data_IF_621928411001
#
_entry.id   IF_621928411001
#
_cell.length_a   1.000
_cell.length_b   1.000
_cell.length_c   1.000
_cell.angle_alpha   90.00
_cell.angle_beta   90.00
_cell.angle_gamma   90.00
#
_symmetry.space_group_name_H-M   'P 1'
#
loop_
_entity.id
_entity.type
_entity.pdbx_description
1 polymer ?
#
# COMPACT_ATOMS: atom_id res chain seq x y z
N UNK A 1 2.04 37.90 -37.28
CA UNK A 1 1.47 37.16 -36.42
C UNK A 1 2.39 35.67 -36.17
N UNK A 2 3.55 36.33 -34.77
CA UNK A 2 4.60 35.02 -34.41
C UNK A 2 3.65 34.82 -33.47
N UNK A 3 3.16 33.08 -33.53
CA UNK A 3 2.64 32.49 -32.15
C UNK A 3 3.54 32.26 -31.50
N UNK A 4 3.69 32.75 -30.01
CA UNK A 4 4.68 32.53 -29.31
C UNK A 4 4.55 31.25 -28.59
N UNK A 5 5.98 31.17 -28.55
CA UNK A 5 5.82 29.31 -27.61
C UNK A 5 5.72 29.15 -26.48
N UNK A 6 5.27 30.16 -26.16
CA UNK A 6 4.31 29.86 -24.69
C UNK A 6 2.74 29.24 -24.26
N UNK A 7 2.16 29.01 -25.66
CA UNK A 7 0.32 29.58 -25.39
C UNK A 7 0.13 27.80 -25.43
N UNK A 8 1.15 26.56 -24.74
CA UNK A 8 1.05 25.48 -25.13
C UNK A 8 1.52 24.88 -23.66
N UNK A 9 1.70 25.12 -22.97
CA UNK A 9 2.54 24.23 -21.63
C UNK A 9 1.71 23.41 -21.31
N UNK A 10 0.47 23.89 -20.66
CA UNK A 10 -0.39 22.92 -20.28
C UNK A 10 -0.56 21.50 -21.04
N UNK A 11 -0.61 21.88 -22.34
CA UNK A 11 -1.21 20.75 -23.36
C UNK A 11 0.04 20.05 -23.61
N UNK A 12 1.29 20.59 -23.78
CA UNK A 12 2.79 19.41 -23.58
C UNK A 12 3.12 18.81 -22.31
N UNK A 13 2.27 19.79 -20.79
CA UNK A 13 2.65 18.54 -20.41
C UNK A 13 1.75 17.13 -20.05
N UNK A 14 0.50 17.68 -20.43
CA UNK A 14 -0.70 16.78 -20.84
C UNK A 14 -0.01 15.35 -21.57
N UNK A 15 0.77 15.88 -23.00
CA UNK A 15 1.00 15.40 -23.57
C UNK A 15 2.33 14.19 -23.35
N UNK A 16 2.78 15.09 -22.22
CA UNK A 16 4.17 14.07 -21.46
C UNK A 16 3.74 13.26 -21.18
N UNK A 17 2.79 13.28 -19.69
CA UNK A 17 2.08 12.41 -19.16
C UNK A 17 1.54 11.13 -19.89
N UNK A 18 0.95 11.49 -21.08
CA UNK A 18 0.25 10.79 -21.72
C UNK A 18 1.10 9.47 -22.33
N UNK A 19 2.09 10.31 -22.74
CA UNK A 19 3.27 9.20 -23.53
C UNK A 19 4.35 8.50 -22.10
N UNK A 20 4.32 9.14 -20.89
CA UNK A 20 5.05 8.11 -19.90
C UNK A 20 4.12 7.14 -19.49
N UNK A 21 3.18 7.80 -19.19
CA UNK A 21 2.11 6.62 -18.52
C UNK A 21 1.48 5.30 -19.69
N UNK A 22 1.26 5.99 -21.01
CA UNK A 22 1.02 4.48 -21.87
C UNK A 22 2.10 3.84 -21.84
N UNK A 23 3.14 4.43 -22.33
CA UNK A 23 4.56 3.22 -22.46
C UNK A 23 4.91 2.71 -21.20
N UNK A 24 4.72 3.42 -20.17
CA UNK A 24 4.59 2.08 -18.80
C UNK A 24 3.66 1.55 -18.72
N UNK A 25 2.81 1.12 -19.27
CA UNK A 25 1.44 0.41 -19.20
C UNK A 25 1.66 -0.57 -20.59
N UNK A 26 2.29 -0.27 -21.37
CA UNK A 26 1.90 -1.29 -22.63
C UNK A 26 3.77 -2.32 -22.05
N UNK A 27 4.91 -1.59 -21.87
CA UNK A 27 6.09 -2.43 -21.48
C UNK A 27 5.56 -3.03 -20.26
N UNK A 28 4.53 -2.85 -19.64
CA UNK A 28 4.08 -4.14 -18.46
C UNK A 28 3.66 -5.02 -18.88
N UNK A 29 2.70 -4.76 -20.08
CA UNK A 29 1.93 -5.73 -20.99
C UNK A 29 2.80 -6.24 -21.85
N UNK A 30 3.74 -6.17 -22.62
CA UNK A 30 4.87 -6.58 -23.58
C UNK A 30 5.34 -7.40 -22.65
N UNK A 31 6.30 -7.56 -21.36
CA UNK A 31 6.96 -8.35 -20.73
C UNK A 31 6.15 -9.19 -19.97
N UNK A 32 4.98 -9.27 -20.10
CA UNK A 32 4.23 -10.67 -19.19
C UNK A 32 3.28 -11.35 -20.74
N UNK A 33 3.49 -12.43 -19.52
CA UNK A 33 2.79 -14.01 -20.61
C UNK A 33 1.84 -13.60 -20.60
N UNK A 34 0.59 -13.54 -19.53
CA UNK A 34 -0.38 -13.56 -19.93
C UNK A 34 -1.08 -12.08 -20.37
N UNK A 35 -1.36 -11.29 -21.22
CA UNK A 35 -1.40 -10.23 -21.78
C UNK A 35 -2.77 -9.64 -21.32
N UNK A 36 -3.55 -10.49 -21.37
CA UNK A 36 -5.35 -10.32 -21.12
C UNK A 36 -5.13 -9.90 -19.51
N UNK A 37 -4.78 -10.38 -19.01
CA UNK A 37 -4.55 -10.38 -17.47
C UNK A 37 -3.84 -8.72 -17.45
N UNK A 38 -2.28 -8.77 -17.54
CA UNK A 38 -1.76 -7.73 -17.55
C UNK A 38 -2.17 -6.21 -17.91
N UNK A 39 -2.90 -6.41 -18.64
CA UNK A 39 -3.78 -5.21 -19.42
C UNK A 39 -4.95 -4.68 -18.35
N UNK A 40 -5.31 -6.00 -17.70
CA UNK A 40 -6.28 -5.41 -16.89
C UNK A 40 -6.14 -4.62 -15.36
N UNK A 41 -4.98 -5.51 -14.94
CA UNK A 41 -4.17 -5.42 -13.82
C UNK A 41 -3.37 -4.24 -13.65
N UNK A 42 -2.69 -3.81 -14.58
CA UNK A 42 -1.79 -2.21 -14.83
C UNK A 42 -2.57 -1.57 -15.44
N UNK A 43 -3.56 -0.99 -16.56
CA UNK A 43 -4.68 -0.40 -16.46
C UNK A 43 -5.13 -0.05 -14.73
N UNK A 44 -5.93 -0.92 -13.90
CA UNK A 44 -6.03 -0.53 -12.38
C UNK A 44 -4.97 0.14 -11.91
N UNK A 45 -3.94 -0.29 -11.81
CA UNK A 45 -2.78 0.35 -11.04
C UNK A 45 -2.01 1.62 -11.41
N UNK A 46 -1.92 1.87 -12.69
CA UNK A 46 -1.23 3.02 -13.46
C UNK A 46 -2.41 3.89 -13.52
N UNK A 47 -3.72 4.04 -13.63
CA UNK A 47 -4.73 4.62 -14.08
C UNK A 47 -5.35 4.66 -13.04
N UNK A 48 -6.50 3.86 -12.69
CA UNK A 48 -7.70 3.86 -11.51
C UNK A 48 -6.99 4.25 -10.59
N UNK A 49 -5.87 3.47 -9.80
CA UNK A 49 -5.18 3.82 -8.48
C UNK A 49 -4.03 4.09 -8.10
N UNK A 50 -3.95 5.05 -9.57
CA UNK A 50 -2.53 5.93 -9.36
C UNK A 50 -2.44 6.65 -8.12
N UNK A 51 -1.64 6.71 -7.39
CA UNK A 51 -1.20 7.18 -6.18
C UNK A 51 -0.77 8.59 -6.25
N UNK A 52 -0.44 9.21 -7.78
CA UNK A 52 -0.65 10.99 -7.28
C UNK A 52 -2.30 11.54 -7.30
N UNK A 53 -3.08 10.64 -8.05
CA UNK A 53 -4.19 11.61 -8.14
C UNK A 53 -4.99 11.52 -6.57
N UNK A 54 -5.13 12.14 -5.55
CA UNK A 54 -5.80 12.35 -4.28
C UNK A 54 -7.01 12.21 -4.54
N UNK A 55 -7.66 10.91 -4.80
CA UNK A 55 -9.15 10.73 -5.47
C UNK A 55 -10.28 11.24 -3.54
N UNK A 56 -9.67 10.71 -2.63
CA UNK A 56 -10.20 10.98 -1.35
C UNK A 56 -10.53 12.68 -1.32
N UNK A 57 -9.62 13.36 -1.54
CA UNK A 57 -9.78 15.28 -1.54
C UNK A 57 -10.76 15.31 -2.15
N UNK A 58 -10.90 15.97 -0.62
CA UNK A 58 -12.05 17.24 -1.03
C UNK A 58 -11.81 18.22 -1.85
N UNK A 59 -10.66 18.74 -1.52
CA UNK A 59 -10.26 20.13 -2.63
C UNK A 59 -10.17 19.69 -3.73
N UNK A 60 -9.34 18.61 -3.99
CA UNK A 60 -9.17 17.73 -5.31
C UNK A 60 -10.37 17.42 -6.36
N UNK A 61 -11.26 16.87 -5.38
CA UNK A 61 -12.55 16.49 -6.05
C UNK A 61 -13.15 17.63 -6.53
N UNK A 62 -13.29 19.05 -5.59
CA UNK A 62 -14.02 20.01 -6.36
C UNK A 62 -13.43 20.71 -7.52
N UNK A 63 -11.67 20.66 -7.71
CA UNK A 63 -11.00 21.17 -8.12
C UNK A 63 -11.16 20.96 -9.93
N UNK A 64 -10.83 19.37 -9.72
CA UNK A 64 -10.67 18.73 -10.81
C UNK A 64 -12.55 18.93 -11.57
N UNK A 65 -13.47 18.72 -11.02
CA UNK A 65 -14.56 19.12 -11.56
C UNK A 65 -15.00 20.12 -11.92
N UNK A 66 -14.74 21.37 -11.63
CA UNK A 66 -14.36 22.55 -12.02
C UNK A 66 -14.08 22.40 -13.57
N UNK A 67 -12.48 21.83 -13.06
CA UNK A 67 -11.72 22.19 -14.19
C UNK A 67 -12.37 21.20 -15.82
N UNK A 68 -12.53 20.23 -14.98
CA UNK A 68 -13.55 18.97 -16.54
C UNK A 68 -14.51 19.80 -16.69
N UNK A 69 -15.22 21.01 -16.42
CA UNK A 69 -16.57 21.16 -16.73
C UNK A 69 -16.04 22.36 -17.88
N UNK A 70 -15.16 23.34 -17.33
CA UNK A 70 -14.28 24.60 -17.95
C UNK A 70 -13.88 23.89 -19.35
N UNK A 71 -13.31 23.05 -19.12
CA UNK A 71 -12.41 22.34 -20.23
C UNK A 71 -13.33 21.70 -21.18
N UNK A 72 -14.05 20.94 -20.91
CA UNK A 72 -15.31 20.49 -21.96
C UNK A 72 -16.03 22.01 -22.71
N UNK A 73 -15.81 22.94 -22.00
CA UNK A 73 -16.89 24.43 -22.18
C UNK A 73 -15.64 24.99 -23.42
N UNK A 74 -14.09 24.91 -23.15
CA UNK A 74 -13.31 25.83 -23.33
C UNK A 74 -12.05 25.29 -23.00
N UNK A 75 -11.20 24.21 -23.60
CA UNK A 75 -10.20 23.75 -22.79
C UNK A 75 -8.63 25.09 -23.00
N UNK A 76 -8.95 26.05 -23.61
CA UNK A 76 -7.65 26.73 -24.31
C UNK A 76 -8.21 28.29 -22.42
N UNK A 77 -9.34 28.37 -22.26
CA UNK A 77 -9.18 29.23 -20.80
C UNK A 77 -9.62 28.39 -19.42
N UNK A 78 -9.37 26.95 -19.79
CA UNK A 78 -9.73 25.83 -18.77
C UNK A 78 -9.05 26.57 -17.24
N UNK A 79 -7.63 26.23 -17.35
CA UNK A 79 -6.83 26.87 -16.22
C UNK A 79 -7.42 27.69 -15.80
N UNK A 80 -7.45 29.06 -16.30
CA UNK A 80 -7.96 30.43 -15.73
C UNK A 80 -8.93 30.41 -15.20
N UNK A 81 -10.15 29.79 -15.91
CA UNK A 81 -11.24 29.84 -15.35
C UNK A 81 -11.70 29.01 -14.07
N UNK A 82 -11.15 28.06 -14.00
CA UNK A 82 -11.22 27.28 -13.14
C UNK A 82 -9.95 28.04 -11.44
N UNK A 83 -8.81 28.66 -11.80
CA UNK A 83 -8.24 28.85 -10.95
C UNK A 83 -8.17 30.78 -10.42
N UNK A 84 -9.26 31.00 -11.28
CA UNK A 84 -10.05 32.38 -10.72
C UNK A 84 -11.73 31.94 -9.60
N UNK A 85 -11.85 30.79 -9.65
CA UNK A 85 -12.46 29.77 -8.22
C UNK A 85 -11.83 29.27 -7.09
N UNK A 86 -10.56 29.37 -7.17
CA UNK A 86 -10.03 29.14 -6.33
C UNK A 86 -9.98 29.31 -5.31
N UNK A 87 -10.11 30.64 -4.46
CA UNK A 87 -10.98 30.96 -3.54
C UNK A 87 -11.91 30.46 -2.98
N UNK A 88 -12.81 30.03 -3.74
CA UNK A 88 -13.98 29.42 -3.49
C UNK A 88 -14.11 28.23 -3.55
N UNK A 89 -13.33 27.39 -4.23
CA UNK A 89 -13.02 26.16 -3.95
C UNK A 89 -12.42 25.76 -2.49
N UNK A 90 -11.11 26.58 -1.68
CA UNK A 90 -10.48 26.80 -0.81
C UNK A 90 -11.70 26.73 0.39
N UNK A 91 -12.98 27.69 0.45
CA UNK A 91 -13.49 27.96 1.24
C UNK A 91 -14.38 26.45 1.26
N UNK A 92 -15.21 26.54 0.35
CA UNK A 92 -16.08 24.90 0.03
C UNK A 92 -14.88 23.80 0.94
N UNK A 93 -14.09 23.68 1.13
CA UNK A 93 -13.74 22.91 1.29
C UNK A 93 -13.44 23.11 3.23
N UNK A 94 -12.92 24.07 2.95
CA UNK A 94 -12.99 24.45 4.56
C UNK A 94 -14.34 24.37 5.58
N UNK A 95 -15.21 24.51 4.64
CA UNK A 95 -16.52 24.40 5.36
C UNK A 95 -16.83 22.45 5.48
N UNK A 96 -16.40 21.78 4.71
CA UNK A 96 -16.45 20.13 4.60
C UNK A 96 -15.49 20.14 5.48
N UNK A 97 -14.42 20.35 5.99
CA UNK A 97 -13.49 20.10 7.20
C UNK A 97 -14.18 20.12 8.02
N UNK A 98 -14.03 22.10 8.55
CA UNK A 98 -15.20 21.92 9.63
C UNK A 98 -16.07 20.77 10.02
N UNK A 99 -17.10 20.25 9.33
CA UNK A 99 -17.92 19.45 9.31
C UNK A 99 -17.31 17.77 9.35
N UNK A 100 -16.56 17.71 9.34
CA UNK A 100 -15.90 16.20 9.63
C UNK A 100 -15.37 16.51 10.92
N UNK A 101 -14.86 17.35 11.16
CA UNK A 101 -14.22 17.67 12.50
C UNK A 101 -15.20 17.58 13.68
N UNK A 102 -16.61 18.31 13.68
CA UNK A 102 -17.78 18.21 14.59
C UNK A 102 -18.13 16.45 14.71
N UNK A 103 -18.45 16.08 13.01
CA UNK A 103 -19.05 14.32 13.41
C UNK A 103 -17.97 13.57 14.11
N UNK A 104 -16.38 13.59 14.37
CA UNK A 104 -15.63 12.84 14.74
C UNK A 104 -15.39 13.54 16.46
N UNK A 105 -15.79 14.64 16.77
CA UNK A 105 -15.48 14.62 17.66
C UNK A 105 -16.95 13.69 18.43
N UNK A 106 -17.65 13.20 18.18
CA UNK A 106 -18.89 12.59 19.11
C UNK A 106 -18.25 11.07 19.02
N UNK A 107 -17.41 10.71 18.40
CA UNK A 107 -17.16 8.75 17.94
C UNK A 107 -15.55 8.77 18.93
N UNK A 108 -15.41 8.13 19.32
CA UNK A 108 -14.18 7.46 20.66
C UNK A 108 -12.50 7.18 20.53
N UNK A 109 -11.66 7.77 20.98
CA UNK A 109 -10.22 8.14 20.63
C UNK A 109 -8.99 7.58 19.47
N UNK A 110 -9.89 6.23 18.76
CA UNK A 110 -8.88 5.90 17.56
C UNK A 110 -8.67 6.67 16.07
N UNK A 111 -10.22 7.03 16.28
CA UNK A 111 -10.59 8.02 15.16
C UNK A 111 -9.71 9.21 14.63
N UNK A 112 -9.18 9.68 15.62
CA UNK A 112 -8.43 10.87 15.74
C UNK A 112 -7.31 11.45 14.54
N UNK A 113 -6.55 10.19 14.63
CA UNK A 113 -5.40 10.36 13.94
C UNK A 113 -5.50 10.13 12.59
N UNK A 114 -6.11 8.82 12.07
CA UNK A 114 -6.97 9.37 10.55
C UNK A 114 -7.80 10.00 10.20
N UNK A 115 -8.24 11.01 10.87
CA UNK A 115 -9.03 12.30 10.50
C UNK A 115 -7.87 13.53 10.85
N UNK A 116 -6.94 13.39 11.86
CA UNK A 116 -5.42 14.62 11.73
C UNK A 116 -4.53 14.44 10.11
N UNK A 117 -4.81 12.85 9.88
CA UNK A 117 -3.53 12.48 8.77
C UNK A 117 -4.99 13.31 7.17
N UNK A 118 -6.11 13.01 6.95
CA UNK A 118 -6.96 13.55 6.14
C UNK A 118 -6.71 14.86 6.26
N UNK A 119 -7.08 15.47 7.46
CA UNK A 119 -7.03 17.39 7.47
C UNK A 119 -5.94 17.56 7.01
N UNK A 120 -4.80 17.24 7.45
CA UNK A 120 -3.11 17.98 7.20
C UNK A 120 -3.23 17.11 5.42
N UNK A 121 -3.72 16.17 5.05
CA UNK A 121 -3.43 16.30 3.29
C UNK A 121 -4.53 17.30 2.79
N UNK A 122 -6.05 17.68 2.75
CA UNK A 122 -6.55 18.76 2.33
C UNK A 122 -5.82 20.03 2.43
N UNK A 123 -5.15 20.65 3.80
CA UNK A 123 -4.07 21.45 3.72
C UNK A 123 -3.68 21.88 3.13
N UNK A 124 -2.10 20.65 2.58
CA UNK A 124 -1.23 20.47 2.20
C UNK A 124 -1.89 20.82 0.44
N UNK A 125 -2.96 19.93 -0.09
CA UNK A 125 -3.35 20.26 -0.82
C UNK A 125 -3.66 21.49 -1.44
N UNK A 126 -4.47 22.58 -0.44
CA UNK A 126 -4.92 23.49 -0.40
C UNK A 126 -4.17 24.86 -0.80
N UNK A 127 -2.40 24.22 -0.29
CA UNK A 127 -1.14 25.19 0.13
C UNK A 127 -0.32 25.20 -1.14
N UNK A 128 -0.45 24.52 -2.18
CA UNK A 128 0.09 24.16 -3.47
C UNK A 128 -0.10 25.33 -4.33
N UNK A 129 0.91 25.53 -5.03
CA UNK A 129 1.10 27.02 -5.67
C UNK A 129 0.55 26.92 -7.41
N UNK A 130 0.34 27.76 -8.05
CA UNK A 130 0.09 27.52 -9.25
C UNK A 130 0.04 26.37 -10.03
N UNK A 131 1.52 26.18 -10.23
CA UNK A 131 2.55 25.65 -11.18
C UNK A 131 2.03 23.86 -10.84
N UNK A 132 1.90 23.48 -9.08
CA UNK A 132 1.85 22.57 -8.81
C UNK A 132 0.59 21.78 -8.91
N UNK A 133 -0.89 22.79 -8.91
CA UNK A 133 -1.65 22.31 -8.96
C UNK A 133 -2.22 22.15 -11.08
N UNK A 134 -1.57 23.19 -11.62
CA UNK A 134 -1.30 23.16 -13.05
C UNK A 134 -0.98 21.55 -13.20
N UNK A 135 -0.03 20.86 -12.32
CA UNK A 135 0.67 19.89 -13.07
C UNK A 135 0.00 18.51 -12.93
N UNK A 136 -0.54 18.90 -11.49
CA UNK A 136 -2.00 18.04 -10.76
C UNK A 136 -2.62 17.83 -11.68
N UNK A 137 -3.48 18.69 -12.13
CA UNK A 137 -4.41 18.67 -13.48
C UNK A 137 -3.77 17.92 -14.64
N UNK A 138 -2.58 18.35 -15.47
CA UNK A 138 -2.25 17.71 -16.22
C UNK A 138 -2.49 16.41 -15.92
N UNK A 139 -1.68 15.92 -14.61
CA UNK A 139 -1.57 14.53 -14.28
C UNK A 139 -2.58 13.90 -14.63
N UNK A 140 -3.55 14.35 -13.67
CA UNK A 140 -5.19 13.76 -13.95
C UNK A 140 -6.15 14.17 -15.25
N UNK A 141 -5.64 14.50 -16.06
CA UNK A 141 -6.19 15.22 -17.81
C UNK A 141 -6.16 13.61 -18.37
N UNK A 142 -4.24 13.47 -18.46
CA UNK A 142 -3.51 12.79 -18.96
C UNK A 142 -4.69 11.18 -18.51
N UNK A 143 -4.74 11.19 -17.05
CA UNK A 143 -5.04 9.63 -17.04
C UNK A 143 -6.32 9.28 -17.29
N UNK A 144 -7.14 10.78 -17.48
CA UNK A 144 -8.72 10.34 -17.92
C UNK A 144 -8.77 10.32 -19.13
N UNK A 145 -7.84 11.00 -20.22
CA UNK A 145 -7.51 10.40 -21.81
C UNK A 145 -7.05 8.87 -22.25
N UNK A 146 -6.15 8.46 -20.92
CA UNK A 146 -5.54 7.11 -20.89
C UNK A 146 -7.07 6.17 -20.74
N UNK A 147 -7.59 6.17 -19.69
CA UNK A 147 -8.70 5.75 -19.28
C UNK A 147 -10.05 5.60 -20.68
N UNK A 148 -10.34 6.12 -21.31
CA UNK A 148 -10.78 6.29 -22.60
C UNK A 148 -10.35 5.68 -23.39
N UNK A 149 -9.03 5.85 -23.92
CA UNK A 149 -8.20 5.12 -24.85
C UNK A 149 -8.08 3.20 -24.36
N UNK A 150 -8.60 3.52 -23.62
CA UNK A 150 -8.22 1.92 -22.66
C UNK A 150 -9.42 1.50 -21.95
N UNK A 151 -10.39 1.37 -22.17
CA UNK A 151 -11.80 1.26 -21.51
C UNK A 151 -11.77 -0.03 -20.73
N UNK A 152 -12.54 -0.64 -19.75
CA UNK A 152 -12.22 -1.76 -18.77
C UNK A 152 -12.72 -2.77 -20.09
N UNK A 153 -12.17 -4.13 -19.82
CA UNK A 153 -12.42 -5.09 -20.62
C UNK A 153 -13.26 -5.36 -19.56
N UNK A 154 -14.67 -6.13 -19.93
CA UNK A 154 -15.79 -6.72 -19.01
C UNK A 154 -15.70 -8.35 -18.69
N UNK A 155 -14.03 -8.72 -19.46
CA UNK A 155 -13.86 -10.01 -18.89
C UNK A 155 -12.66 -10.39 -18.19
N UNK A 156 -12.54 -10.43 -16.76
CA UNK A 156 -11.22 -10.96 -16.43
C UNK A 156 -12.03 -11.79 -15.23
N UNK A 157 -11.84 -13.04 -15.84
CA UNK A 157 -12.60 -14.19 -15.00
C UNK A 157 -11.28 -14.30 -13.81
N UNK A 158 -11.93 -14.01 -12.77
CA UNK A 158 -10.73 -14.08 -11.79
C UNK A 158 -10.11 -15.44 -11.44
N UNK A 159 -8.85 -15.26 -11.45
CA UNK A 159 -7.90 -16.10 -11.35
C UNK A 159 -8.35 -17.31 -10.20
N UNK A 160 -8.32 -18.42 -10.53
CA UNK A 160 -9.43 -19.15 -10.23
C UNK A 160 -7.69 -20.40 -10.31
N UNK A 161 -7.68 -20.02 -8.90
CA UNK A 161 -6.26 -21.44 -8.65
C UNK A 161 -6.52 -22.77 -8.83
N UNK A 162 -7.64 -22.85 -8.73
CA UNK A 162 -8.34 -24.34 -9.27
C UNK A 162 -8.46 -24.78 -10.75
N UNK A 163 -8.37 -23.90 -11.33
CA UNK A 163 -8.08 -24.15 -13.15
C UNK A 163 -7.34 -25.09 -13.86
N UNK A 164 -8.07 -25.93 -14.42
CA UNK A 164 -6.93 -27.02 -14.65
C UNK A 164 -5.82 -26.25 -15.46
N UNK A 165 -4.63 -26.57 -15.13
CA UNK A 165 -3.21 -25.88 -15.58
C UNK A 165 -2.83 -26.68 -16.78
N UNK A 166 -2.32 -26.10 -18.47
CA UNK A 166 -2.19 -26.81 -19.45
C UNK A 166 -0.95 -27.36 -19.03
N UNK A 167 -0.66 -28.62 -20.22
CA UNK A 167 0.80 -28.79 -20.43
C UNK A 167 1.46 -28.15 -20.38
N UNK A 168 1.71 -27.11 -20.77
CA UNK A 168 2.80 -25.68 -20.71
C UNK A 168 3.26 -25.30 -19.50
N UNK A 169 2.09 -25.18 -18.95
CA UNK A 169 2.32 -24.88 -17.25
C UNK A 169 2.43 -25.44 -16.58
N UNK A 170 2.27 -27.38 -17.02
CA UNK A 170 3.29 -28.45 -16.13
C UNK A 170 4.57 -28.52 -16.18
N UNK A 171 4.85 -27.99 -17.27
CA UNK A 171 6.60 -27.47 -17.30
C UNK A 171 7.15 -26.88 -17.28
N UNK A 172 6.70 -25.54 -16.89
CA UNK A 172 6.96 -24.33 -16.02
C UNK A 172 7.16 -25.09 -14.33
N UNK A 173 5.77 -25.11 -14.03
CA UNK A 173 5.50 -25.50 -12.56
C UNK A 173 6.63 -26.35 -12.11
N UNK A 174 6.94 -27.30 -12.71
CA UNK A 174 8.18 -28.15 -12.32
C UNK A 174 9.60 -27.67 -12.45
N UNK A 175 9.80 -26.96 -12.67
CA UNK A 175 10.85 -25.92 -11.88
C UNK A 175 9.73 -25.70 -10.30
N UNK A 176 10.94 -26.63 -9.44
CA UNK A 176 10.60 -26.37 -8.14
C UNK A 176 11.16 -24.61 -7.72
N UNK A 177 10.46 -23.86 -7.34
CA UNK A 177 10.82 -22.71 -6.81
C UNK A 177 10.92 -23.58 -5.00
N UNK A 178 11.72 -23.49 -4.66
CA UNK A 178 12.15 -23.91 -3.32
C UNK A 178 11.70 -22.85 -2.73
N UNK A 179 10.64 -22.19 -2.16
CA UNK A 179 9.89 -20.93 -1.54
C UNK A 179 9.08 -21.67 -0.53
N UNK A 180 8.31 -23.16 -0.83
CA UNK A 180 7.21 -23.65 -0.17
C UNK A 180 8.05 -23.90 1.31
N UNK A 181 9.08 -22.98 2.64
CA UNK A 181 9.31 -23.25 3.98
C UNK A 181 7.99 -22.42 4.51
N UNK A 182 7.13 -23.50 4.59
CA UNK A 182 5.73 -23.39 5.60
C UNK A 182 6.46 -23.14 6.80
N UNK A 183 6.67 -21.91 8.01
CA UNK A 183 6.87 -21.82 8.95
C UNK A 183 5.63 -22.74 9.96
N UNK A 184 6.29 -22.90 11.12
CA UNK A 184 5.57 -23.52 12.03
C UNK A 184 4.89 -22.20 13.00
N UNK A 185 3.84 -22.43 13.67
CA UNK A 185 2.98 -21.11 14.61
C UNK A 185 4.02 -20.30 15.41
N UNK A 186 4.97 -21.63 15.78
CA UNK A 186 6.39 -21.48 16.97
C UNK A 186 7.52 -20.39 16.17
N UNK A 187 7.57 -20.74 15.14
CA UNK A 187 8.37 -19.85 14.09
C UNK A 187 7.99 -18.76 13.92
N UNK A 188 7.00 -18.40 13.83
CA UNK A 188 5.95 -17.23 13.15
C UNK A 188 6.42 -16.41 14.47
N UNK A 189 5.98 -17.20 15.39
CA UNK A 189 5.55 -16.33 16.80
C UNK A 189 7.18 -15.89 17.57
N UNK A 190 8.19 -16.66 16.91
CA UNK A 190 9.76 -16.45 17.22
C UNK A 190 9.99 -15.25 16.73
N UNK A 191 9.84 -15.32 15.51
CA UNK A 191 10.64 -14.47 13.91
C UNK A 191 9.77 -12.74 15.02
N UNK A 192 8.35 -13.25 15.20
CA UNK A 192 7.50 -11.72 15.19
C UNK A 192 8.32 -10.97 16.66
N UNK A 193 8.29 -11.94 17.48
CA UNK A 193 9.44 -11.75 18.68
C UNK A 193 10.46 -10.56 19.02
N UNK A 194 11.51 -11.49 18.15
CA UNK A 194 13.06 -10.75 17.93
C UNK A 194 12.45 -9.53 16.91
N UNK A 195 11.89 -9.44 15.63
CA UNK A 195 11.46 -8.36 15.27
C UNK A 195 10.84 -7.10 15.88
N UNK A 196 10.38 -7.15 17.01
CA UNK A 196 9.21 -6.43 17.80
C UNK A 196 10.89 -6.08 18.79
N UNK A 197 11.48 -6.85 19.47
CA UNK A 197 12.68 -6.53 20.17
C UNK A 197 13.58 -5.43 19.61
N UNK A 198 13.47 -5.76 18.29
CA UNK A 198 14.48 -5.15 17.50
C UNK A 198 14.24 -3.67 16.78
N UNK A 199 12.89 -3.47 16.84
CA UNK A 199 12.36 -2.06 16.85
C UNK A 199 12.12 -1.32 18.35
N UNK A 200 12.08 -2.17 19.10
CA UNK A 200 12.54 -1.46 20.72
C UNK A 200 11.02 -1.63 21.51
N UNK A 201 9.93 -2.85 21.16
CA UNK A 201 8.93 -2.80 21.63
C UNK A 201 9.38 -4.41 22.33
N UNK A 202 9.49 -4.18 23.62
CA UNK A 202 9.45 -5.80 24.78
C UNK A 202 7.86 -6.31 24.88
N UNK A 203 7.85 -7.38 24.36
CA UNK A 203 6.18 -8.31 24.29
C UNK A 203 6.03 -8.37 26.02
N UNK A 204 5.01 -8.25 26.31
CA UNK A 204 4.66 -8.32 27.85
C UNK A 204 5.37 -7.28 29.12
N UNK A 205 5.88 -6.54 28.75
CA UNK A 205 6.61 -5.08 29.43
C UNK A 205 5.33 -3.65 28.97
N UNK A 206 5.87 -3.60 27.03
CA UNK A 206 4.96 -2.37 26.54
C UNK A 206 3.71 -2.64 25.65
N UNK A 207 3.54 -4.15 26.03
CA UNK A 207 2.84 -4.27 24.60
C UNK A 207 1.73 -5.65 25.47
N UNK A 208 0.22 -5.60 25.01
CA UNK A 208 -0.71 -6.49 25.36
C UNK A 208 -0.93 -7.51 24.68
N UNK A 209 -0.38 -8.87 25.23
CA UNK A 209 -0.26 -10.56 24.43
C UNK A 209 -1.22 -10.59 24.09
N UNK A 210 -2.18 -10.21 23.69
CA UNK A 210 -3.20 -10.62 23.39
C UNK A 210 -3.60 -9.91 22.11
N UNK A 211 -3.17 -8.35 21.84
CA UNK A 211 -2.65 -7.71 20.48
C UNK A 211 -1.91 -8.22 19.51
N UNK A 212 -0.68 -8.79 20.25
CA UNK A 212 0.37 -9.53 19.50
C UNK A 212 -0.26 -10.83 18.89
N UNK A 213 -1.08 -11.65 19.71
CA UNK A 213 -1.64 -12.82 19.11
C UNK A 213 -2.14 -12.15 17.96
N UNK A 214 -3.64 -10.93 18.07
CA UNK A 214 -3.92 -10.74 16.83
C UNK A 214 -3.50 -10.14 15.70
N UNK A 215 -2.25 -9.81 15.73
CA UNK A 215 -1.40 -9.20 15.09
C UNK A 215 -0.89 -10.21 14.26
N UNK A 216 -0.31 -11.59 14.76
CA UNK A 216 0.19 -12.80 14.59
C UNK A 216 -0.61 -13.76 13.40
N UNK A 217 -2.17 -13.58 14.28
CA UNK A 217 -2.95 -13.97 13.07
C UNK A 217 -3.08 -13.19 12.10
N UNK A 218 -3.45 -11.93 11.66
CA UNK A 218 -3.45 -10.79 10.84
C UNK A 218 -2.29 -11.00 9.59
N UNK A 219 -1.09 -10.98 10.15
CA UNK A 219 0.40 -11.79 9.18
C UNK A 219 -0.05 -13.08 8.37
N UNK A 220 -0.62 -13.93 9.05
CA UNK A 220 -0.46 -15.36 8.66
C UNK A 220 -2.06 -15.32 7.64
N UNK A 221 -2.51 -14.66 7.18
CA UNK A 221 -4.19 -14.20 6.84
C UNK A 221 -5.12 -15.90 7.54
N UNK A 222 -5.04 -15.96 8.71
CA UNK A 222 -6.04 -16.76 9.97
C UNK A 222 -7.00 -15.98 10.32
N UNK A 223 -8.80 -16.77 10.32
CA UNK A 223 -9.46 -16.02 10.63
C UNK A 223 -9.40 -16.26 12.08
N UNK A 224 -9.77 -15.23 13.03
CA UNK A 224 -9.64 -14.94 13.91
C UNK A 224 -11.66 -15.66 14.94
N UNK A 225 -11.49 -17.22 15.22
CA UNK A 225 -12.44 -17.40 15.34
C UNK A 225 -13.39 -17.38 16.34
N UNK A 226 -11.73 -17.55 17.82
CA UNK A 226 -12.07 -17.37 19.19
C UNK A 226 -10.73 -16.70 19.62
N UNK A 227 -10.66 -15.35 20.25
CA UNK A 227 -9.56 -14.62 21.11
C UNK A 227 -9.06 -16.01 22.13
N UNK A 228 -9.55 -15.92 22.77
CA UNK A 228 -9.36 -16.68 24.06
C UNK A 228 -9.08 -18.10 23.81
N UNK A 229 -8.17 -18.67 23.68
CA UNK A 229 -7.79 -19.90 23.58
C UNK A 229 -7.29 -19.95 22.04
N UNK A 230 -6.71 -18.59 21.49
CA UNK A 230 -6.07 -19.15 20.16
C UNK A 230 -4.45 -20.16 20.19
N UNK A 231 -4.37 -21.33 19.12
CA UNK A 231 -3.27 -21.84 19.42
C UNK A 231 -2.03 -20.75 19.45
N UNK A 232 -1.71 -19.65 18.50
CA UNK A 232 -0.86 -18.83 18.62
C UNK A 232 -0.99 -18.06 20.28
N UNK A 233 -1.99 -17.64 20.69
CA UNK A 233 -2.14 -17.23 22.03
C UNK A 233 -1.04 -18.30 22.76
N UNK A 234 -2.08 -19.23 23.29
CA UNK A 234 -1.15 -20.54 23.66
C UNK A 234 0.67 -20.78 23.62
N UNK A 235 0.91 -20.57 22.04
CA UNK A 235 2.29 -20.64 21.51
C UNK A 235 3.29 -19.13 22.16
N UNK A 236 2.60 -18.13 22.08
CA UNK A 236 3.20 -17.14 22.22
C UNK A 236 3.57 -17.08 24.03
N UNK A 237 2.62 -17.47 24.93
CA UNK A 237 2.74 -17.39 26.06
C UNK A 237 3.87 -18.98 26.75
N UNK A 238 3.41 -19.64 25.88
CA UNK A 238 4.69 -20.92 26.48
C UNK A 238 6.36 -20.48 25.89
N UNK A 239 6.43 -19.45 24.65
CA UNK A 239 7.83 -19.21 24.26
C UNK A 239 8.23 -18.41 25.61
N UNK A 240 7.78 -16.99 26.13
CA UNK A 240 7.46 -16.50 27.03
C UNK A 240 7.74 -17.13 28.66
N UNK A 241 7.59 -18.28 29.18
CA UNK A 241 7.58 -18.77 30.04
C UNK A 241 8.63 -20.26 30.33
N UNK A 242 9.68 -20.18 29.17
CA UNK A 242 10.82 -20.89 29.34
C UNK A 242 11.03 -22.07 29.02
N UNK A 243 11.29 -22.93 28.24
CA UNK A 243 12.08 -24.27 27.95
C UNK A 243 12.87 -23.91 26.89
N UNK A 244 14.36 -23.94 27.48
CA UNK A 244 15.69 -24.14 26.63
C UNK A 244 15.51 -25.79 26.25
N UNK A 245 14.68 -26.17 25.15
CA UNK A 245 15.36 -27.32 24.50
C UNK A 245 15.46 -27.79 23.51
N UNK A 246 15.93 -28.75 22.82
CA UNK A 246 16.19 -28.93 21.65
C UNK A 246 15.56 -28.25 20.59
N UNK A 247 14.35 -28.47 20.93
CA UNK A 247 13.28 -27.99 19.65
C UNK A 247 13.42 -26.63 18.79
N UNK A 248 13.20 -25.90 20.44
CA UNK A 248 13.65 -24.61 20.84
C UNK A 248 14.86 -24.26 19.90
N UNK A 249 16.05 -25.20 19.99
CA UNK A 249 17.10 -24.50 19.53
C UNK A 249 17.00 -24.56 18.01
N UNK A 250 16.11 -25.57 17.13
CA UNK A 250 15.92 -25.74 15.95
C UNK A 250 15.41 -24.87 15.78
N UNK A 251 14.31 -24.43 16.12
CA UNK A 251 13.68 -23.07 15.64
C UNK A 251 13.86 -22.10 15.63
N UNK A 252 15.29 -21.59 16.35
CA UNK A 252 16.18 -20.41 16.86
C UNK A 252 17.42 -20.32 15.40
N UNK A 253 17.50 -21.44 15.17
CA UNK A 253 18.03 -21.73 14.09
C UNK A 253 18.05 -21.96 12.40
N UNK A 254 16.42 -22.05 12.67
CA UNK A 254 15.83 -21.55 11.13
C UNK A 254 15.49 -20.71 11.00
N UNK A 255 15.12 -19.62 11.85
CA UNK A 255 14.72 -18.39 11.70
C UNK A 255 15.67 -17.50 11.32
N UNK A 256 17.16 -17.99 12.15
CA UNK A 256 18.37 -16.81 11.69
C UNK A 256 18.35 -16.30 10.54
N UNK A 257 18.60 -17.30 9.38
CA UNK A 257 19.25 -16.62 8.29
C UNK A 257 18.45 -15.60 7.73
N UNK A 258 17.35 -15.01 8.42
CA UNK A 258 15.94 -14.64 7.41
C UNK A 258 16.62 -13.10 8.32
N UNK A 259 16.46 -13.12 9.52
CA UNK A 259 17.28 -12.18 10.02
C UNK A 259 18.92 -11.46 9.20
N UNK A 260 19.57 -12.32 9.14
CA UNK A 260 20.81 -12.22 8.57
C UNK A 260 20.92 -11.54 7.37
N UNK A 261 20.12 -12.07 6.49
CA UNK A 261 19.32 -11.87 4.85
C UNK A 261 18.81 -10.13 4.91
N UNK A 262 18.13 -10.00 6.04
CA UNK A 262 17.53 -8.82 6.10
C UNK A 262 18.04 -7.59 6.66
N UNK A 263 19.72 -8.09 7.18
CA UNK A 263 20.64 -7.07 8.23
C UNK A 263 19.62 -6.60 9.43
N UNK A 264 19.24 -7.11 10.15
CA UNK A 264 18.33 -6.34 10.89
C UNK A 264 19.31 -7.00 12.40
N UNK A 265 20.61 -6.43 12.60
CA UNK A 265 21.75 -6.91 13.48
C UNK A 265 21.58 -6.66 14.80
N UNK A 266 20.59 -6.17 15.88
CA UNK A 266 20.08 -6.09 16.72
C UNK A 266 19.41 -7.61 17.14
N UNK A 267 18.66 -7.84 15.94
CA UNK A 267 17.83 -9.21 16.08
C UNK A 267 19.12 -10.40 16.09
N UNK A 268 19.56 -10.35 14.85
CA UNK A 268 20.48 -11.58 14.57
C UNK A 268 21.32 -12.02 15.85
N UNK A 269 22.16 -10.57 16.60
CA UNK A 269 23.02 -10.58 17.99
C UNK A 269 21.87 -11.29 18.92
N UNK A 270 20.57 -11.23 19.24
CA UNK A 270 19.75 -11.77 20.45
C UNK A 270 19.66 -12.91 20.31
N UNK A 271 19.30 -13.66 19.01
CA UNK A 271 19.33 -15.16 18.38
C UNK A 271 20.33 -15.47 18.71
N UNK A 272 21.50 -15.05 18.11
CA UNK A 272 22.69 -15.99 18.21
C UNK A 272 23.10 -15.77 20.11
N UNK A 273 23.28 -15.05 20.49
CA UNK A 273 23.31 -14.71 22.22
C UNK A 273 22.66 -15.96 23.03
N UNK A 274 21.46 -16.11 22.27
CA UNK A 274 19.98 -17.13 22.85
C UNK A 274 20.56 -18.94 22.53
N UNK A 275 20.80 -18.71 21.27
CA UNK A 275 21.48 -20.14 20.57
C UNK A 275 22.80 -20.55 21.38
N UNK A 276 23.96 -19.46 22.03
CA UNK A 276 25.01 -19.81 22.37
C UNK A 276 24.20 -20.72 23.70
N UNK A 277 23.52 -19.83 24.41
CA UNK A 277 23.60 -19.80 25.84
C UNK A 277 22.63 -21.64 25.66
N UNK A 278 21.73 -21.76 25.22
CA UNK A 278 20.98 -22.95 24.79
C UNK A 278 22.05 -24.08 24.39
N UNK A 279 23.13 -23.69 23.68
CA UNK A 279 23.94 -24.59 23.50
C UNK A 279 24.69 -24.89 24.40
N UNK A 280 25.38 -24.30 25.27
CA UNK A 280 26.41 -24.42 26.71
C UNK A 280 25.27 -25.31 27.75
N UNK A 281 23.98 -24.76 27.83
CA UNK A 281 23.12 -25.71 28.56
C UNK A 281 22.96 -27.11 28.60
N UNK A 282 22.78 -27.49 27.31
CA UNK A 282 22.81 -28.73 26.70
C UNK A 282 23.67 -29.79 26.55
N UNK A 283 24.70 -29.26 27.09
CA UNK A 283 26.86 -29.80 27.21
C UNK A 283 26.52 -30.52 28.81
#
# INVERSE_FOLDING_TARGET
MEVSKSDNFFEDLVSKYILELENLYLQKIEQSDNKKYASAFYRSSIFERNPKIPKESIFFNFLSRIFLHHYRLNNLSALDETFSKLPDIKFRTEVEIALLEEMYEEEASDSFHFLSDRIGNEQYLMSLEYHELTDLLAFFLAIKSLLEKYPKSEEIEPFSLDAPISEMEKGALNRKHEYSVTFSDKQQALALYFLMEHIGITPRADVNMTDVARFLHLLSNQPITVLDNSAKYGVLKKLFNGKSDKAYLKDLETILPYFQKLQLDKAERMIQEEIKEIKENLK
#
